data_IF_490212467589
#
_entry.id   IF_490212467589
#
_cell.length_a   1.000
_cell.length_b   1.000
_cell.length_c   1.000
_cell.angle_alpha   90.00
_cell.angle_beta   90.00
_cell.angle_gamma   90.00
#
_symmetry.space_group_name_H-M   'P 1'
#
loop_
_entity.id
_entity.type
_entity.pdbx_description
1 polymer ?
#
# COMPACT_ATOMS: atom_id res chain seq x y z
N UNK A 1 -0.06 -8.16 -13.06
CA UNK A 1 -1.27 -8.46 -13.22
C UNK A 1 -1.34 -10.15 -12.95
N UNK A 2 -2.36 -10.61 -12.25
CA UNK A 2 -2.76 -11.80 -11.85
C UNK A 2 -4.00 -12.43 -11.01
N UNK A 3 -4.75 -13.54 -11.87
CA UNK A 3 -6.09 -13.96 -11.94
C UNK A 3 -6.02 -15.05 -10.34
N UNK A 4 -6.87 -14.86 -9.30
CA UNK A 4 -6.28 -15.53 -8.39
C UNK A 4 -7.90 -16.10 -7.91
N UNK A 5 -8.25 -17.50 -7.65
CA UNK A 5 -9.19 -17.69 -7.01
C UNK A 5 -8.93 -18.31 -5.70
N UNK A 6 -10.47 -18.36 -4.98
CA UNK A 6 -10.48 -18.69 -3.43
C UNK A 6 -11.78 -19.02 -2.81
N UNK A 7 -12.08 -19.71 -1.87
CA UNK A 7 -13.49 -19.73 -1.19
C UNK A 7 -13.95 -18.78 -0.28
N UNK A 8 -15.30 -18.30 -0.93
CA UNK A 8 -15.72 -16.74 0.26
C UNK A 8 -16.02 -17.48 1.33
N UNK A 9 -15.13 -16.49 2.74
CA UNK A 9 -15.29 -17.20 3.67
C UNK A 9 -16.79 -17.15 4.97
N UNK A 10 -17.64 -16.12 3.56
CA UNK A 10 -19.48 -16.25 4.54
C UNK A 10 -20.30 -17.26 3.94
N UNK A 11 -20.00 -17.58 3.02
CA UNK A 11 -20.92 -18.41 1.44
C UNK A 11 -20.83 -19.56 1.37
N UNK A 12 -19.32 -19.88 1.33
CA UNK A 12 -18.83 -20.72 0.70
C UNK A 12 -18.78 -20.80 -0.50
N UNK A 13 -19.25 -19.66 -1.91
CA UNK A 13 -18.80 -19.87 -3.35
C UNK A 13 -17.59 -19.39 -3.01
N UNK A 14 -17.65 -20.13 -4.77
CA UNK A 14 -15.78 -19.79 -5.18
C UNK A 14 -15.94 -18.44 -5.68
N UNK A 15 -14.68 -17.63 -5.26
CA UNK A 15 -14.69 -16.12 -5.90
C UNK A 15 -13.22 -16.12 -7.02
N UNK A 16 -13.46 -15.25 -7.95
CA UNK A 16 -12.18 -15.41 -8.79
C UNK A 16 -11.91 -13.72 -8.16
N UNK A 17 -10.46 -13.55 -8.32
CA UNK A 17 -10.12 -12.03 -7.85
C UNK A 17 -9.00 -11.54 -8.42
N UNK A 18 -8.81 -10.57 -8.17
CA UNK A 18 -7.60 -9.80 -9.10
C UNK A 18 -6.35 -9.33 -8.22
N UNK A 19 -4.81 -9.63 -8.29
CA UNK A 19 -4.18 -9.81 -6.92
C UNK A 19 -4.53 -9.92 -5.67
N UNK A 20 -5.25 -11.16 -5.62
CA UNK A 20 -5.68 -11.37 -4.29
C UNK A 20 -6.71 -9.97 -3.67
N UNK A 21 -7.31 -9.42 -4.55
CA UNK A 21 -8.35 -8.99 -3.79
C UNK A 21 -9.66 -9.15 -4.57
N UNK A 22 -10.61 -10.00 -3.41
CA UNK A 22 -12.04 -10.73 -4.18
C UNK A 22 -13.23 -9.72 -3.94
N UNK A 23 -14.45 -10.13 -4.34
CA UNK A 23 -15.24 -9.57 -3.93
C UNK A 23 -16.69 -10.67 -4.10
N UNK A 24 -17.41 -10.89 -3.72
CA UNK A 24 -18.53 -12.00 -3.65
C UNK A 24 -19.28 -11.73 -4.27
N UNK A 25 -20.28 -11.90 -5.53
CA UNK A 25 -21.28 -11.16 -6.06
C UNK A 25 -22.45 -11.96 -5.32
N UNK A 26 -22.49 -12.84 -4.73
CA UNK A 26 -23.47 -13.80 -3.77
C UNK A 26 -24.01 -13.08 -3.02
N UNK A 27 -23.45 -12.87 -1.83
CA UNK A 27 -23.48 -12.34 -0.64
C UNK A 27 -22.58 -11.26 -0.33
N UNK A 28 -22.05 -10.38 -1.15
CA UNK A 28 -21.73 -8.83 -0.80
C UNK A 28 -19.92 -9.00 0.07
N UNK A 29 -19.74 -10.07 0.77
CA UNK A 29 -18.37 -10.28 1.09
C UNK A 29 -17.18 -9.66 0.42
N UNK A 30 -16.14 -8.66 0.90
CA UNK A 30 -15.50 -8.45 0.46
C UNK A 30 -13.73 -8.16 1.51
N UNK A 31 -13.17 -8.49 0.66
CA UNK A 31 -11.93 -9.18 1.91
C UNK A 31 -10.72 -7.45 1.87
N UNK A 32 -10.11 -7.13 2.96
CA UNK A 32 -9.71 -6.13 3.48
C UNK A 32 -8.58 -5.63 2.42
N UNK A 33 -8.71 -4.08 2.32
CA UNK A 33 -8.07 -3.64 0.97
C UNK A 33 -6.39 -4.10 1.31
N UNK A 34 -6.18 -4.59 2.54
CA UNK A 34 -4.34 -4.98 2.66
C UNK A 34 -4.04 -5.79 2.71
N UNK A 35 -5.30 -6.90 2.41
CA UNK A 35 -4.94 -8.66 2.30
C UNK A 35 -4.33 -8.82 0.45
N UNK A 36 -4.33 -8.06 -0.77
CA UNK A 36 -4.15 -8.16 -2.10
C UNK A 36 -2.69 -8.15 -1.85
N UNK A 37 -2.31 -9.17 -3.08
CA UNK A 37 -0.66 -9.59 -3.25
C UNK A 37 -0.08 -8.55 -3.99
N UNK A 38 -0.59 -7.25 -4.27
CA UNK A 38 0.39 -6.40 -5.05
C UNK A 38 0.68 -5.63 -4.06
N UNK A 39 1.50 -4.63 -3.79
CA UNK A 39 2.24 -3.23 -3.43
C UNK A 39 0.96 -2.23 -3.29
N UNK A 40 0.32 -1.87 -2.34
CA UNK A 40 -0.21 -0.76 -1.73
C UNK A 40 0.77 0.54 -2.42
N UNK A 41 0.45 1.31 -3.30
CA UNK A 41 0.53 2.37 -3.59
C UNK A 41 1.22 3.57 -1.99
N UNK A 42 2.50 4.38 -2.39
CA UNK A 42 2.80 4.94 -1.26
C UNK A 42 2.13 6.16 -0.91
N UNK A 43 2.83 6.70 0.03
CA UNK A 43 2.71 7.98 0.62
C UNK A 43 1.97 8.81 -0.60
N UNK A 44 3.46 8.90 -1.16
CA UNK A 44 3.89 10.07 -2.08
C UNK A 44 3.31 9.82 -3.55
N UNK A 45 2.49 8.82 -3.52
CA UNK A 45 1.49 8.93 -4.73
C UNK A 45 0.49 9.05 -4.49
N UNK A 46 -0.03 9.11 -3.46
CA UNK A 46 -1.60 9.89 -3.14
C UNK A 46 -2.02 11.42 -3.21
N UNK A 47 -2.53 11.44 -4.32
CA UNK A 47 -3.12 12.78 -5.45
C UNK A 47 -3.34 13.44 -4.33
N UNK A 48 -4.53 13.49 -3.41
CA UNK A 48 -4.48 14.44 -2.55
C UNK A 48 -3.24 14.18 -1.02
N UNK A 49 -2.73 13.71 -1.23
CA UNK A 49 -1.39 13.95 -0.33
C UNK A 49 -0.56 15.11 -0.24
N UNK A 50 -0.03 15.53 0.94
CA UNK A 50 0.96 16.89 1.19
C UNK A 50 1.70 16.86 0.13
N UNK A 51 2.04 18.05 -0.74
CA UNK A 51 2.80 18.14 -1.16
C UNK A 51 4.14 18.03 -0.91
N UNK A 52 5.37 17.30 -0.97
CA UNK A 52 6.18 16.86 -0.35
C UNK A 52 7.43 17.68 -0.03
N UNK A 53 6.78 18.33 1.71
CA UNK A 53 7.65 19.37 2.06
C UNK A 53 9.22 18.90 1.40
N UNK A 54 9.88 20.17 0.47
CA UNK A 54 11.41 20.24 0.05
C UNK A 54 12.39 20.22 1.74
N UNK A 55 12.73 19.12 2.93
CA UNK A 55 13.46 19.29 3.76
C UNK A 55 14.72 19.68 2.90
N UNK A 56 15.17 21.21 3.22
CA UNK A 56 16.76 21.49 2.73
C UNK A 56 17.62 20.57 3.04
N UNK A 57 18.87 20.63 2.56
CA UNK A 57 19.92 19.45 2.82
C UNK A 57 20.41 20.11 4.43
N UNK A 58 20.31 19.07 4.89
CA UNK A 58 20.85 19.80 6.36
C UNK A 58 22.78 20.63 6.57
N UNK A 59 22.63 21.65 7.34
CA UNK A 59 23.57 22.58 7.07
C UNK A 59 25.11 21.70 7.09
N UNK A 60 26.02 21.96 6.56
CA UNK A 60 27.27 21.02 6.66
C UNK A 60 27.45 21.00 8.34
N UNK A 61 27.86 19.80 8.63
CA UNK A 61 28.10 19.24 10.05
C UNK A 61 29.79 19.98 10.54
N UNK A 62 29.72 21.51 11.04
CA UNK A 62 31.06 22.31 11.53
C UNK A 62 31.21 20.98 11.91
N UNK A 63 33.07 20.78 11.81
CA UNK A 63 33.92 19.94 12.22
C UNK A 63 34.62 20.39 13.08
N UNK A 64 34.66 19.40 14.10
CA UNK A 64 35.65 19.64 15.93
C UNK A 64 36.56 20.72 15.42
N UNK A 65 36.18 21.85 16.43
CA UNK A 65 37.40 22.94 16.62
C UNK A 65 38.89 22.10 16.15
N UNK A 66 39.67 23.13 15.26
CA UNK A 66 40.69 22.68 15.09
C UNK A 66 42.02 23.42 16.51
N UNK A 67 42.33 22.70 17.76
CA UNK A 67 43.20 23.12 18.50
C UNK A 67 44.44 23.80 17.87
N UNK A 68 44.53 24.63 18.29
CA UNK A 68 46.25 25.92 17.79
C UNK A 68 46.90 25.12 18.62
#
# INVERSE_FOLDING_TARGET
>A
MDITRTECPQCGSEVTGLNGRYACALCGWVNHWSQGTADLPGAEEDPDGPEPEIVPPAPPVQGPPHRR
#
